data_IF_041634824639
#
_entry.id   IF_041634824639
#
_cell.length_a   1.000
_cell.length_b   1.000
_cell.length_c   1.000
_cell.angle_alpha   90.00
_cell.angle_beta   90.00
_cell.angle_gamma   90.00
#
_symmetry.space_group_name_H-M   'P 1'
#
loop_
_entity.id
_entity.type
_entity.pdbx_description
1 polymer ?
#
# COMPACT_ATOMS: atom_id res chain seq x y z
N UNK A 1 13.86 8.00 -6.67
CA UNK A 1 12.68 9.02 -6.47
C UNK A 1 11.57 8.12 -5.79
N UNK A 2 11.34 8.68 -4.30
CA UNK A 2 10.26 7.75 -3.65
C UNK A 2 8.78 8.18 -4.61
N UNK A 3 7.61 6.97 -4.88
CA UNK A 3 6.10 8.04 -5.73
C UNK A 3 5.25 7.48 -4.29
N UNK A 4 4.74 8.51 -4.00
CA UNK A 4 3.55 7.94 -2.89
C UNK A 4 2.40 7.78 -3.47
N UNK A 5 1.88 6.61 -2.93
CA UNK A 5 0.58 5.98 -3.46
C UNK A 5 -0.61 7.23 -2.79
N UNK A 6 0.04 7.35 -1.45
CA UNK A 6 -0.88 8.11 -0.62
C UNK A 6 0.05 9.03 0.80
N UNK A 7 -0.07 9.72 0.67
CA UNK A 7 0.48 10.53 1.58
C UNK A 7 -0.18 11.00 2.55
N UNK A 8 0.88 11.20 3.94
CA UNK A 8 0.39 11.17 5.16
C UNK A 8 -1.37 11.72 5.26
N UNK A 9 -2.40 10.87 5.91
CA UNK A 9 -3.58 10.97 6.03
C UNK A 9 -4.28 10.05 7.48
N UNK A 10 -4.89 10.61 7.97
CA UNK A 10 -6.10 10.33 9.26
C UNK A 10 -6.78 9.98 8.70
N UNK A 11 -7.08 8.55 8.94
CA UNK A 11 -8.67 8.16 8.61
C UNK A 11 -9.71 7.05 9.74
N UNK A 12 -10.69 7.45 9.42
CA UNK A 12 -11.61 6.86 10.46
C UNK A 12 -12.49 5.62 10.17
N UNK A 13 -12.47 5.30 8.95
CA UNK A 13 -12.95 4.37 8.10
C UNK A 13 -12.37 3.62 6.79
N UNK A 14 -13.06 2.87 6.51
CA UNK A 14 -12.54 2.18 5.02
C UNK A 14 -12.59 2.97 3.87
N UNK A 15 -11.34 2.91 2.86
CA UNK A 15 -11.54 3.86 1.94
C UNK A 15 -10.27 3.15 0.97
N UNK A 16 -10.04 4.05 0.37
CA UNK A 16 -8.82 3.96 -1.43
C UNK A 16 -8.84 5.46 -1.39
N UNK A 17 -7.32 5.27 -1.72
CA UNK A 17 -6.64 6.84 -2.27
C UNK A 17 -6.81 7.00 -3.64
N UNK A 18 -6.01 8.01 -3.80
CA UNK A 18 -6.15 8.18 -5.11
C UNK A 18 -5.76 7.39 -6.37
N UNK A 19 -5.57 7.12 -7.52
CA UNK A 19 -5.38 6.71 -8.62
C UNK A 19 -3.86 7.16 -9.05
N UNK A 20 -3.00 6.17 -9.07
CA UNK A 20 -1.58 7.12 -9.27
C UNK A 20 -1.47 6.05 -10.42
N UNK A 21 -0.75 6.88 -11.42
CA UNK A 21 0.19 6.29 -12.63
C UNK A 21 1.48 6.31 -12.63
N UNK A 22 1.25 5.51 -13.09
CA UNK A 22 3.09 4.87 -13.08
C UNK A 22 4.08 5.60 -13.73
N UNK A 23 3.70 5.52 -14.94
CA UNK A 23 4.42 6.38 -16.63
C UNK A 23 5.57 5.28 -16.69
N UNK A 24 6.89 5.60 -16.15
CA UNK A 24 8.09 4.83 -16.59
C UNK A 24 8.36 4.02 -15.49
N UNK A 25 7.65 4.08 -14.11
CA UNK A 25 7.71 3.02 -12.91
C UNK A 25 7.09 1.44 -13.11
N UNK A 26 6.10 2.18 -14.38
CA UNK A 26 6.03 0.42 -15.00
C UNK A 26 6.62 -0.59 -15.19
N UNK A 27 5.93 -2.07 -14.80
CA UNK A 27 6.53 -2.93 -14.86
C UNK A 27 8.16 -3.49 -14.30
N UNK A 28 8.45 -2.55 -13.58
CA UNK A 28 9.72 -2.42 -12.70
C UNK A 28 9.27 -3.05 -11.28
N UNK A 29 10.74 -3.43 -10.08
CA UNK A 29 10.53 -4.54 -9.31
C UNK A 29 10.58 -2.56 -8.35
N UNK A 30 9.44 -2.86 -7.05
CA UNK A 30 9.69 -1.71 -6.08
C UNK A 30 9.62 -2.22 -4.71
N UNK A 31 10.29 -1.48 -4.12
CA UNK A 31 9.95 -1.42 -2.22
C UNK A 31 9.10 -0.85 -1.88
N UNK A 32 7.79 -1.31 -1.36
CA UNK A 32 6.56 -0.86 -1.07
C UNK A 32 6.91 -0.61 0.36
N UNK A 33 6.75 0.78 0.77
CA UNK A 33 6.49 1.15 2.33
C UNK A 33 5.40 1.81 2.88
N UNK A 34 5.03 0.89 3.79
CA UNK A 34 3.67 1.56 4.66
C UNK A 34 4.43 2.49 5.73
N UNK A 35 3.70 3.67 6.27
CA UNK A 35 4.24 4.10 7.18
C UNK A 35 2.99 4.13 8.21
N UNK A 36 3.18 3.62 9.29
CA UNK A 36 2.10 4.02 10.41
C UNK A 36 2.22 4.59 11.78
N UNK A 37 2.02 6.04 11.58
CA UNK A 37 2.31 6.92 12.41
C UNK A 37 1.40 7.22 13.82
N UNK A 38 -0.01 6.69 13.76
CA UNK A 38 -1.10 6.63 14.28
C UNK A 38 -2.31 5.75 14.70
N UNK A 39 -2.17 5.12 15.38
CA UNK A 39 -3.31 3.67 15.32
C UNK A 39 -3.62 3.85 17.01
N UNK A 40 -5.42 3.38 17.50
CA UNK A 40 -5.72 3.47 18.78
C UNK A 40 -5.52 2.09 18.92
N UNK A 41 -5.27 1.91 20.25
CA UNK A 41 -5.11 0.48 21.05
C UNK A 41 -6.95 -0.54 20.67
N UNK A 42 -6.13 -1.72 20.22
CA UNK A 42 -7.31 -2.40 20.01
C UNK A 42 -8.04 -2.35 18.91
N UNK A 43 -6.97 -1.41 17.48
CA UNK A 43 -8.00 -1.25 16.05
C UNK A 43 -6.82 -2.02 15.42
N UNK A 44 -6.59 -2.53 14.30
CA UNK A 44 -5.54 -2.82 13.39
C UNK A 44 -5.98 -2.05 12.10
N UNK A 45 -5.30 -1.58 11.18
CA UNK A 45 -5.42 -1.44 9.76
C UNK A 45 -4.61 -2.37 8.79
N UNK A 46 -5.64 -2.32 7.26
CA UNK A 46 -4.88 -3.28 7.15
C UNK A 46 -5.23 -3.06 5.62
N UNK A 47 -3.94 -2.81 5.15
CA UNK A 47 -3.96 -2.11 3.35
C UNK A 47 -3.31 -2.71 2.40
N UNK A 48 -4.26 -2.69 1.31
CA UNK A 48 -3.71 -3.41 -0.12
C UNK A 48 -3.42 -2.76 -0.92
N UNK A 49 -3.03 -2.55 -2.23
CA UNK A 49 -2.18 -2.05 -3.30
C UNK A 49 -2.82 -2.91 -4.61
N UNK A 50 -3.93 -2.35 -5.14
CA UNK A 50 -4.45 -2.89 -6.24
C UNK A 50 -3.71 -2.26 -7.71
N UNK A 51 -3.92 -2.83 -8.59
CA UNK A 51 -3.38 -2.84 -9.99
C UNK A 51 -4.31 -2.17 -10.75
N UNK A 52 -4.35 -1.50 -11.81
CA UNK A 52 -5.10 -1.70 -13.39
C UNK A 52 -4.39 -1.14 -14.78
N UNK A 53 -5.04 -1.97 -15.75
CA UNK A 53 -4.56 -1.20 -16.70
C UNK A 53 -4.84 -0.16 -17.53
N UNK A 54 -6.87 0.44 -16.84
CA UNK A 54 -6.96 1.58 -17.63
C UNK A 54 -7.24 2.34 -16.63
N UNK A 55 -6.93 2.14 -15.56
CA UNK A 55 -7.35 3.06 -14.14
C UNK A 55 -9.08 2.73 -13.48
N UNK A 56 -9.78 2.36 -14.39
CA UNK A 56 -10.97 1.80 -14.09
C UNK A 56 -11.11 0.08 -13.49
N UNK A 57 -10.65 -0.59 -14.35
CA UNK A 57 -10.85 -1.99 -13.42
C UNK A 57 -10.09 -1.96 -12.74
N UNK A 58 -10.36 -2.64 -11.41
CA UNK A 58 -9.31 -3.10 -10.68
C UNK A 58 -8.75 -4.48 -10.45
N UNK A 59 -10.18 -5.71 -10.98
CA UNK A 59 -10.14 -6.80 -10.84
C UNK A 59 -10.65 -7.29 -9.62
N UNK A 60 -10.36 -8.39 -9.36
CA UNK A 60 -10.90 -9.33 -8.25
C UNK A 60 -9.96 -9.45 -6.82
N UNK A 61 -8.43 -8.94 -6.99
CA UNK A 61 -7.63 -9.11 -6.17
C UNK A 61 -6.18 -8.08 -6.16
N UNK A 62 -5.98 -7.36 -5.03
CA UNK A 62 -5.19 -7.00 -4.55
C UNK A 62 -3.64 -7.81 -5.17
N UNK A 63 -2.54 -6.45 -5.75
CA UNK A 63 -1.53 -7.05 -5.89
C UNK A 63 -0.57 -7.42 -4.80
N UNK A 64 -0.98 -6.33 -4.06
CA UNK A 64 0.26 -6.70 -2.81
C UNK A 64 -0.82 -6.36 -1.65
N UNK A 65 -0.80 -6.83 -0.48
CA UNK A 65 -1.24 -6.32 0.74
C UNK A 65 -0.62 -6.59 1.97
N UNK A 66 -0.59 -5.97 3.11
CA UNK A 66 0.21 -5.94 3.75
C UNK A 66 -1.22 -7.03 5.16
N UNK A 67 -0.46 -8.01 5.87
CA UNK A 67 -1.08 -8.66 7.10
C UNK A 67 -1.75 -7.36 7.99
N UNK A 68 -2.99 -7.53 8.52
CA UNK A 68 -3.28 -6.37 9.74
C UNK A 68 -2.13 -6.35 10.38
N UNK A 69 -2.25 -5.27 10.99
CA UNK A 69 -1.43 -3.92 11.44
C UNK A 69 -2.13 -3.37 12.54
N UNK A 70 -1.12 -3.91 13.98
CA UNK A 70 -1.60 -3.47 15.08
C UNK A 70 -0.96 -2.39 15.63
N UNK A 71 0.54 -2.02 15.48
CA UNK A 71 1.45 -0.89 16.00
C UNK A 71 1.91 -0.24 15.18
N UNK A 72 2.36 1.29 15.09
CA UNK A 72 2.67 2.44 14.31
C UNK A 72 4.30 1.42 14.05
N UNK A 73 4.74 1.87 13.02
CA UNK A 73 6.12 1.44 12.71
C UNK A 73 6.40 1.58 11.03
N UNK A 74 7.36 1.41 10.54
CA UNK A 74 7.60 1.09 8.95
C UNK A 74 7.47 -0.06 8.71
N UNK A 75 6.84 -0.75 7.55
CA UNK A 75 6.45 -1.93 6.92
C UNK A 75 7.02 -1.88 5.47
N UNK A 76 8.12 -2.92 5.42
CA UNK A 76 8.12 -3.21 4.12
C UNK A 76 7.94 -4.10 3.37
N UNK A 77 7.49 -4.53 1.71
CA UNK A 77 7.53 -5.30 1.28
C UNK A 77 7.78 -5.15 -0.30
N UNK A 78 8.18 -6.23 -1.17
CA UNK A 78 8.40 -6.09 -2.31
C UNK A 78 7.49 -5.84 -3.25
N UNK A 79 7.06 -5.25 -4.04
CA UNK A 79 6.07 -4.93 -5.03
C UNK A 79 6.75 -5.27 -6.57
N UNK A 80 6.03 -6.57 -6.84
CA UNK A 80 7.13 -6.80 -8.56
C UNK A 80 5.81 -6.65 -9.62
N UNK A 81 5.96 -5.57 -10.09
CA UNK A 81 4.98 -5.12 -11.38
C UNK A 81 6.10 -5.87 -12.39
N UNK A 82 7.19 -6.44 -12.55
CA UNK A 82 7.65 -6.96 -13.68
C UNK A 82 6.55 -8.32 -13.73
N UNK A 83 6.07 -9.01 -12.83
CA UNK A 83 4.78 -9.69 -13.06
C UNK A 83 3.81 -9.41 -13.69
N UNK A 84 3.61 -8.00 -13.45
CA UNK A 84 2.40 -7.72 -13.95
C UNK A 84 2.33 -6.51 -14.91
N UNK A 85 2.85 -6.53 -15.92
CA UNK A 85 3.28 -5.65 -17.07
C UNK A 85 2.12 -5.43 -17.90
N UNK A 86 1.39 -5.46 -17.61
CA UNK A 86 -0.03 -4.80 -18.12
C UNK A 86 -0.29 -3.61 -16.86
N UNK A 87 0.03 -3.70 -15.91
CA UNK A 87 -0.41 -2.75 -14.79
C UNK A 87 0.25 -1.29 -15.11
N UNK A 88 -0.72 -0.26 -14.88
CA UNK A 88 -0.37 0.94 -15.55
C UNK A 88 -0.42 2.16 -13.97
N UNK A 89 -1.45 1.70 -13.44
CA UNK A 89 -2.17 2.57 -12.21
C UNK A 89 -2.09 1.69 -10.94
N UNK A 90 -2.00 2.17 -9.78
CA UNK A 90 -1.86 1.93 -8.65
C UNK A 90 -2.72 2.79 -8.02
N UNK A 91 -3.21 1.55 -7.07
CA UNK A 91 -4.49 2.48 -5.80
C UNK A 91 -4.01 1.47 -4.55
N UNK A 92 -4.48 2.77 -3.37
CA UNK A 92 -4.13 2.03 -2.36
C UNK A 92 -6.05 1.50 -1.35
N UNK A 93 -5.90 0.36 -1.27
CA UNK A 93 -6.87 0.69 -0.16
C UNK A 93 -7.10 0.03 1.17
N UNK A 94 -7.74 0.41 2.03
CA UNK A 94 -7.62 0.20 3.44
C UNK A 94 -9.11 -0.31 4.22
N UNK A 95 -8.73 -1.11 5.23
CA UNK A 95 -10.07 -1.49 5.99
C UNK A 95 -9.21 -1.31 7.14
N UNK A 96 -10.22 -0.83 8.42
CA UNK A 96 -9.95 -0.40 9.67
C UNK A 96 -10.71 -1.14 10.21
N UNK A 97 -10.24 -1.67 11.28
CA UNK A 97 -10.90 -3.11 12.06
C UNK A 97 -10.60 -2.73 13.43
N UNK A 98 -11.87 -3.26 14.29
CA UNK A 98 -12.06 -2.97 15.87
C UNK A 98 -12.13 -4.15 16.36
N UNK A 99 -11.62 -4.42 17.74
CA UNK A 99 -11.69 -6.02 18.23
C UNK A 99 -12.80 -5.87 18.57
N UNK A 100 -13.64 -4.96 19.52
CA UNK A 100 -14.81 -4.83 20.09
C UNK A 100 -15.47 -3.59 19.33
N UNK A 101 -17.39 -3.64 19.26
CA UNK A 101 -18.23 -2.97 18.85
C UNK A 101 -18.54 -1.89 19.71
N UNK A 102 -17.57 -2.09 20.93
CA UNK A 102 -17.57 -1.08 22.43
C UNK A 102 -16.64 0.37 22.19
N UNK A 103 -15.62 -0.28 21.58
CA UNK A 103 -14.50 0.46 21.24
C UNK A 103 -15.05 1.73 20.14
N UNK A 104 -13.60 2.41 20.58
CA UNK A 104 -13.62 4.20 20.04
C UNK A 104 -13.67 4.08 18.13
N UNK A 105 -14.64 4.90 17.43
CA UNK A 105 -14.23 4.74 16.34
C UNK A 105 -12.71 4.60 15.73
N UNK A 106 -12.61 3.64 14.73
CA UNK A 106 -11.39 3.43 14.41
C UNK A 106 -10.49 5.07 13.97
N UNK A 107 -9.50 5.21 14.47
CA UNK A 107 -8.63 6.29 13.55
C UNK A 107 -6.86 5.69 13.54
N UNK A 108 -6.75 6.24 12.43
CA UNK A 108 -5.38 5.71 11.75
C UNK A 108 -4.75 6.49 11.04
N UNK A 109 -3.76 7.13 11.16
CA UNK A 109 -2.88 8.11 10.90
C UNK A 109 -1.56 6.91 9.90
N UNK A 110 -1.36 7.12 8.24
CA UNK A 110 -0.67 6.42 8.06
C UNK A 110 -0.18 6.80 6.07
N UNK A 111 1.04 6.36 5.66
CA UNK A 111 1.11 6.85 4.32
C UNK A 111 1.73 5.15 3.58
N UNK A 112 1.95 5.58 2.35
CA UNK A 112 2.04 4.62 1.30
C UNK A 112 3.37 5.09 0.21
N UNK A 113 4.54 4.41 0.13
CA UNK A 113 5.16 5.07 -1.12
C UNK A 113 5.89 3.61 -1.44
N UNK A 114 6.79 3.84 -2.80
CA UNK A 114 7.19 2.92 -3.74
C UNK A 114 8.39 3.74 -3.89
N UNK A 115 9.68 2.51 -3.85
CA UNK A 115 10.73 3.04 -4.39
C UNK A 115 11.26 1.83 -5.63
N UNK A 116 12.18 2.27 -6.39
CA UNK A 116 12.47 1.18 -7.33
C UNK A 116 13.54 0.88 -6.80
N UNK A 117 13.26 -0.58 -6.68
CA UNK A 117 14.53 -1.53 -5.97
C UNK A 117 15.48 -1.90 -7.18
N UNK A 118 15.78 -1.64 -8.33
CA UNK A 118 16.18 -1.77 -9.41
C UNK A 118 17.12 -3.13 -9.06
N UNK A 119 18.03 -3.42 -10.54
CA UNK A 119 18.78 -4.36 -10.80
C UNK A 119 19.79 -4.62 -9.63
N UNK A 120 20.30 -3.67 -8.88
CA UNK A 120 21.32 -3.37 -8.18
C UNK A 120 21.02 -4.57 -7.26
N UNK A 121 19.99 -4.70 -6.54
CA UNK A 121 19.67 -5.58 -4.94
C UNK A 121 20.01 -7.23 -5.96
N UNK A 122 19.50 -7.48 -6.65
CA UNK A 122 19.45 -8.83 -7.92
C UNK A 122 21.13 -8.90 -8.35
N UNK A 123 21.98 -7.80 -8.33
CA UNK A 123 23.54 -7.96 -8.61
C UNK A 123 24.32 -8.35 -7.29
N UNK A 124 23.53 -8.00 -6.34
CA UNK A 124 24.55 -7.75 -4.92
C UNK A 124 24.05 -9.28 -4.44
N UNK A 125 23.18 -10.12 -5.03
CA UNK A 125 22.83 -11.58 -4.60
C UNK A 125 23.53 -12.57 -5.73
N UNK A 126 24.10 -11.88 -6.60
CA UNK A 126 24.60 -13.02 -7.46
C UNK A 126 25.90 -12.79 -7.26
#
# INVERSE_FOLDING_TARGET
MPTFLLTERVVQSDGSGPVIELGPDAGKLHVLTLGITRIVEHQSLEVSVWGSADGEDWGSYPISRYPQKLYCGLYSTLLNLSAHPDVRYLRVQWKAHRLSKNDSTPLFGFYAYVEESGARMVAAVA
#
